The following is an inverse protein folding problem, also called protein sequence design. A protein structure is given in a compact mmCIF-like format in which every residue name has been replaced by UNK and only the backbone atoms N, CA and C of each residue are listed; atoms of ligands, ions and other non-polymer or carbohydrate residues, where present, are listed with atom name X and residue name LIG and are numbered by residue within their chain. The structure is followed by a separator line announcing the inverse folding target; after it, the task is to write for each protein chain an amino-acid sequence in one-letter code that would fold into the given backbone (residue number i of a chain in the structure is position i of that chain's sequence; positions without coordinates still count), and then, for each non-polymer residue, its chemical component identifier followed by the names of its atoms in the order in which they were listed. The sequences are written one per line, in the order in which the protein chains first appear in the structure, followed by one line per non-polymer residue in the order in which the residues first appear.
data_IF_260683365091
#
_entry.id   IF_260683365091
#
_cell.length_a   1.000
_cell.length_b   1.000
_cell.length_c   1.000
_cell.angle_alpha   90.00
_cell.angle_beta   90.00
_cell.angle_gamma   90.00
#
_symmetry.space_group_name_H-M   'P 1'
#
loop_
_entity.id
_entity.type
_entity.pdbx_description
1 polymer ?
#
# COMPACT_ATOMS: atom_id res chain seq x y z
N UNK A 1 4.49 7.41 14.89
CA UNK A 1 3.28 7.51 14.22
C UNK A 1 3.49 6.81 13.11
N UNK A 2 2.33 5.81 12.45
CA UNK A 2 2.45 4.50 12.03
C UNK A 2 1.02 5.09 10.95
N UNK A 3 1.27 3.80 9.76
CA UNK A 3 -0.14 3.78 8.94
C UNK A 3 -0.37 2.11 8.96
N UNK A 4 -1.59 1.66 9.01
CA UNK A 4 -2.23 0.55 8.62
C UNK A 4 -1.97 0.46 6.71
N UNK A 5 -1.23 -0.89 6.56
CA UNK A 5 -1.36 -1.03 5.32
C UNK A 5 -1.66 -2.68 4.66
N UNK A 6 -2.59 -2.35 3.60
CA UNK A 6 -3.23 -3.77 3.58
C UNK A 6 -2.61 -3.83 1.93
N UNK A 7 -1.84 -4.88 1.77
CA UNK A 7 -1.62 -5.70 0.74
C UNK A 7 -2.73 -6.35 -0.07
N UNK A 8 -3.07 -6.55 -1.09
CA UNK A 8 -4.17 -6.93 -2.48
C UNK A 8 -3.51 -7.90 -3.19
N UNK A 9 -3.97 -9.72 -3.15
CA UNK A 9 -3.89 -10.30 -4.61
C UNK A 9 -1.79 -10.25 -4.97
N UNK A 10 -1.50 -10.48 -5.73
CA UNK A 10 -0.49 -10.63 -6.03
C UNK A 10 0.01 -9.74 -5.80
N UNK A 11 0.13 -8.71 -5.61
CA UNK A 11 1.09 -7.45 -4.50
C UNK A 11 2.04 -8.66 -3.32
N UNK A 12 0.63 -9.36 -2.66
CA UNK A 12 1.72 -9.72 -1.41
C UNK A 12 3.11 -10.42 -1.78
N UNK A 13 3.02 -11.08 -2.79
CA UNK A 13 4.47 -11.47 -3.12
C UNK A 13 5.78 -11.00 -2.72
N UNK A 14 5.63 -9.88 -3.18
CA UNK A 14 6.75 -8.97 -2.83
C UNK A 14 7.63 -8.52 -1.45
N UNK A 15 6.29 -8.75 -0.55
CA UNK A 15 6.36 -8.52 0.99
C UNK A 15 6.35 -9.94 1.74
N UNK A 16 7.65 -9.64 2.01
CA UNK A 16 7.92 -11.05 2.50
C UNK A 16 7.15 -11.65 4.59
N UNK A 17 6.57 -12.55 4.53
CA UNK A 17 5.98 -12.47 5.69
C UNK A 17 4.49 -12.13 6.20
N UNK A 18 4.71 -11.33 5.16
CA UNK A 18 2.95 -10.30 4.68
C UNK A 18 1.68 -11.32 5.32
N UNK A 19 1.17 -11.00 6.86
CA UNK A 19 -0.21 -11.33 6.95
C UNK A 19 -1.06 -10.77 6.58
N UNK A 20 -2.26 -11.39 5.90
CA UNK A 20 -3.80 -10.75 5.31
C UNK A 20 -4.48 -10.36 6.23
N UNK A 21 -4.59 -11.02 7.40
CA UNK A 21 -5.68 -11.11 8.79
C UNK A 21 -5.37 -9.86 9.31
N UNK A 22 -4.08 -9.17 9.41
CA UNK A 22 -3.29 -8.35 10.32
C UNK A 22 -2.58 -6.86 9.48
N UNK A 23 -2.56 -6.97 8.00
CA UNK A 23 -1.95 -6.01 7.63
C UNK A 23 -0.42 -5.92 7.97
N UNK A 24 -0.02 -4.92 7.73
CA UNK A 24 1.16 -4.15 7.89
C UNK A 24 1.21 -2.71 9.10
N UNK A 25 2.22 -2.63 9.67
CA UNK A 25 2.21 -1.04 10.14
C UNK A 25 3.63 -0.36 9.53
N UNK A 26 3.52 0.76 9.03
CA UNK A 26 4.42 1.18 8.44
C UNK A 26 4.69 2.76 8.86
N UNK A 27 6.13 3.00 9.63
CA UNK A 27 6.34 4.09 9.75
C UNK A 27 6.82 5.21 9.15
N UNK A 28 5.66 5.83 8.22
CA UNK A 28 6.26 6.39 7.28
C UNK A 28 5.05 7.39 7.08
N UNK A 29 4.34 8.09 8.22
CA UNK A 29 3.43 8.99 8.13
C UNK A 29 4.32 10.64 7.60
N UNK A 30 3.67 11.70 6.60
CA UNK A 30 4.24 12.54 6.23
C UNK A 30 4.61 11.83 4.69
N UNK A 31 4.87 10.52 4.71
CA UNK A 31 5.25 10.37 3.23
C UNK A 31 4.33 9.80 1.83
N UNK A 32 4.89 9.61 1.16
CA UNK A 32 3.70 9.62 -0.08
C UNK A 32 3.34 7.77 -0.24
N UNK A 33 2.30 7.14 -0.35
CA UNK A 33 1.83 6.50 -0.94
C UNK A 33 2.81 5.78 -1.87
N UNK A 34 3.31 6.35 -3.06
CA UNK A 34 4.77 5.61 -4.04
C UNK A 34 5.93 5.37 -3.00
N UNK A 35 6.34 6.14 -1.92
CA UNK A 35 7.70 5.95 -1.36
C UNK A 35 7.37 4.46 -0.43
N UNK A 36 5.63 4.30 0.23
CA UNK A 36 5.08 3.38 0.93
C UNK A 36 5.44 1.63 0.11
N UNK A 37 5.05 2.33 -1.32
CA UNK A 37 5.55 1.13 -2.05
C UNK A 37 6.56 0.48 -2.38
N UNK A 38 7.83 1.33 -2.84
CA UNK A 38 9.40 1.08 -3.05
C UNK A 38 9.62 0.74 -1.70
N UNK A 39 9.33 1.13 -0.61
CA UNK A 39 9.96 0.64 0.25
C UNK A 39 9.75 -0.94 1.38
N UNK A 40 8.61 -1.01 0.86
CA UNK A 40 7.90 -2.70 0.48
C UNK A 40 8.26 -3.20 -0.71
N UNK A 41 9.40 -2.72 -0.96
CA UNK A 41 9.84 -3.62 -2.75
C UNK A 41 8.95 -3.67 -3.79
N UNK A 42 7.43 -3.46 -3.70
CA UNK A 42 6.74 -3.00 -5.15
C UNK A 42 6.85 -2.06 -5.99
N UNK A 43 7.34 -2.74 -6.96
CA UNK A 43 7.32 -2.15 -8.14
C UNK A 43 5.89 -1.28 -8.61
N UNK A 44 6.74 0.16 -8.73
CA UNK A 44 5.65 0.97 -8.99
C UNK A 44 4.63 0.99 -10.05
N UNK A 45 4.89 -0.10 -10.82
CA UNK A 45 4.08 -0.39 -12.30
C UNK A 45 3.06 -2.29 -11.98
N UNK A 46 3.11 -2.29 -10.81
CA UNK A 46 2.67 -3.13 -10.45
C UNK A 46 1.47 -2.83 -9.38
N UNK A 47 1.59 -1.68 -8.80
CA UNK A 47 0.42 -0.89 -7.93
C UNK A 47 -0.53 -0.05 -9.35
N UNK A 48 -1.59 -0.67 -9.50
CA UNK A 48 -2.83 0.32 -10.31
C UNK A 48 -3.15 1.40 -9.33
N UNK A 49 -3.76 0.57 -8.30
CA UNK A 49 -4.30 1.38 -7.42
C UNK A 49 -4.42 1.97 -6.08
N UNK A 50 -4.28 2.65 -5.48
CA UNK A 50 -4.02 2.97 -3.90
C UNK A 50 -5.39 3.32 -3.73
N UNK A 51 -5.83 3.44 -2.65
CA UNK A 51 -6.53 3.77 -1.42
C UNK A 51 -6.08 4.36 -0.10
N UNK A 52 -6.88 5.60 0.32
CA UNK A 52 -6.50 6.02 1.59
C UNK A 52 -7.54 6.20 1.88
N UNK A 53 -7.87 5.51 3.85
CA UNK A 53 -9.15 5.66 4.29
C UNK A 53 -10.43 5.53 3.39
N UNK A 54 -10.19 3.88 2.84
CA UNK A 54 -11.14 3.36 1.84
C UNK A 54 -11.91 4.24 0.51
N UNK A 55 -10.92 5.50 0.26
CA UNK A 55 -10.93 6.45 -0.68
C UNK A 55 -10.13 6.20 -2.00
N UNK A 56 -9.79 6.15 -3.20
CA UNK A 56 -8.99 6.14 -4.02
C UNK A 56 -8.22 7.37 -4.11
N UNK A 57 -6.78 6.99 -4.08
CA UNK A 57 -5.95 8.34 -3.74
C UNK A 57 -4.94 8.32 -5.06
N UNK A 58 -4.19 9.09 -5.24
CA UNK A 58 -2.90 9.35 -6.10
C UNK A 58 -1.89 8.72 -5.25
N UNK A 59 -0.95 7.94 -6.18
CA UNK A 59 0.46 7.62 -5.44
C UNK A 59 1.20 8.74 -3.99
N UNK A 60 1.09 9.59 -5.05
CA UNK A 60 1.28 10.84 -4.28
C UNK A 60 0.97 11.75 -3.15
N UNK A 61 0.01 11.13 -3.02
CA UNK A 61 -1.14 11.25 -1.66
C UNK A 61 -0.42 10.96 -0.19
N UNK A 62 0.38 12.09 0.20
CA UNK A 62 0.95 12.50 2.01
C UNK A 62 -0.40 11.59 2.45
N UNK A 63 0.41 10.68 3.37
CA UNK A 63 -0.11 9.55 4.17
C UNK A 63 -0.13 10.26 5.81
N UNK A 64 -1.22 10.48 6.36
CA UNK A 64 -1.21 10.88 7.50
C UNK A 64 -1.19 9.79 9.40
N UNK A 65 -1.00 9.94 10.19
CA UNK A 65 -0.46 8.71 11.34
C UNK A 65 -1.76 8.67 11.52
N UNK A 66 -1.87 6.63 12.00
CA UNK A 66 -3.62 6.48 11.78
C UNK A 66 -4.18 6.58 10.20
N UNK A 67 -3.71 6.20 9.03
CA UNK A 67 -4.28 6.32 7.58
C UNK A 67 -4.50 4.52 7.25
N UNK A 68 -5.24 4.81 7.07
CA UNK A 68 -5.21 3.06 6.41
C UNK A 68 -5.05 2.85 4.79
N UNK A 69 -4.55 2.52 4.55
CA UNK A 69 -3.74 2.56 3.24
C UNK A 69 -3.51 1.22 2.06
N UNK A 70 -4.47 0.78 1.22
CA UNK A 70 -5.12 -0.09 0.48
C UNK A 70 -4.15 -0.35 -0.69
N UNK A 71 -3.08 -1.14 -1.06
CA UNK A 71 -2.62 -1.53 -2.53
C UNK A 71 -2.87 -2.97 -3.33
N UNK A 72 -3.67 -2.14 -4.20
CA UNK A 72 -4.01 -3.23 -5.36
C UNK A 72 -3.09 -3.34 -6.83
N UNK A 73 -2.90 -4.52 -7.19
CA UNK A 73 -2.05 -4.97 -8.23
C UNK A 73 -3.12 -4.12 -9.59
N UNK A 74 -1.84 -4.28 -10.61
CA UNK A 74 -2.91 -4.45 -12.06
C UNK A 74 -3.79 -5.79 -12.26
N UNK A 75 -5.24 -5.35 -12.18
CA UNK A 75 -6.33 -6.52 -12.74
C UNK A 75 -6.18 -6.54 -14.06
N UNK A 76 -5.44 -7.95 -14.48
CA UNK A 76 -5.36 -8.04 -15.83
C UNK A 76 -6.97 -8.89 -16.09
N UNK A 77 -7.71 -8.30 -16.64
CA UNK A 77 -9.13 -8.72 -16.32
C UNK A 77 -9.39 -10.00 -17.42
N UNK A 78 -9.17 -11.36 -17.18
CA UNK A 78 -9.46 -12.55 -17.89
C UNK A 78 -10.71 -12.23 -18.75
#
# INVERSE_FOLDING_TARGET
MAVKVEIFSSLRQYVAAYDPARGLAWPGAGRSVAQLAAELGIPAGEVKLAMVNRAPAPLERRLADGDLVGLFPLVDGG
#
